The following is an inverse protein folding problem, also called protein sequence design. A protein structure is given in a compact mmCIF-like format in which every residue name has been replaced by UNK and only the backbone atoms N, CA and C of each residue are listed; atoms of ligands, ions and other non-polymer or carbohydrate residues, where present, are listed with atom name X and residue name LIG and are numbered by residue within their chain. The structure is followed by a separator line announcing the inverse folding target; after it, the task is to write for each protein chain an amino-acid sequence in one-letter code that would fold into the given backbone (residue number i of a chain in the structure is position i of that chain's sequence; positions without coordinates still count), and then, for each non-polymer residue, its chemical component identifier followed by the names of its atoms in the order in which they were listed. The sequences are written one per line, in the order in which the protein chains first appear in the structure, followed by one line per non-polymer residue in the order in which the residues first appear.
data_IF_735037379223
#
_entry.id   IF_735037379223
#
_cell.length_a   1.000
_cell.length_b   1.000
_cell.length_c   1.000
_cell.angle_alpha   90.00
_cell.angle_beta   90.00
_cell.angle_gamma   90.00
#
_symmetry.space_group_name_H-M   'P 1'
#
loop_
_entity.id
_entity.type
_entity.pdbx_description
1 polymer ?
#
# COMPACT_ATOMS: atom_id res chain seq x y z
N UNK A 1 17.70 -5.44 -7.07
CA UNK A 1 16.60 -4.10 -6.98
C UNK A 1 15.48 -4.50 -7.17
N UNK A 2 15.36 -4.50 -8.58
CA UNK A 2 14.10 -4.72 -9.54
C UNK A 2 13.11 -6.07 -8.64
N UNK A 3 13.50 -6.70 -8.39
CA UNK A 3 12.88 -8.28 -7.51
C UNK A 3 12.29 -7.48 -6.82
N UNK A 4 12.89 -6.43 -5.74
CA UNK A 4 12.72 -6.06 -4.63
C UNK A 4 11.38 -5.00 -4.72
N UNK A 5 11.15 -4.04 -5.81
CA UNK A 5 10.71 -2.91 -6.30
C UNK A 5 9.19 -3.82 -6.81
N UNK A 6 9.39 -5.13 -7.15
CA UNK A 6 7.94 -5.62 -7.87
C UNK A 6 7.47 -6.00 -6.49
N UNK A 7 7.85 -6.68 -5.54
CA UNK A 7 7.27 -6.80 -4.41
C UNK A 7 6.60 -6.19 -3.64
N UNK A 8 7.29 -5.33 -3.20
CA UNK A 8 7.21 -3.73 -2.34
C UNK A 8 5.55 -3.39 -3.87
N UNK A 9 5.53 -2.87 -5.09
CA UNK A 9 4.75 -2.51 -5.69
C UNK A 9 2.64 -3.74 -5.66
N UNK A 10 3.86 -5.05 -5.57
CA UNK A 10 2.73 -5.93 -5.48
C UNK A 10 2.48 -6.26 -4.08
N UNK A 11 2.71 -6.08 -2.99
CA UNK A 11 2.49 -5.62 -1.78
C UNK A 11 1.75 -4.40 -1.55
N UNK A 12 1.73 -3.24 -2.08
CA UNK A 12 1.28 -2.32 -1.97
C UNK A 12 -0.38 -2.56 -2.81
N UNK A 13 -0.33 -3.35 -3.96
CA UNK A 13 -1.31 -3.31 -4.35
C UNK A 13 -2.43 -4.35 -3.69
N UNK A 14 -1.69 -5.09 -2.79
CA UNK A 14 -2.77 -5.90 -2.08
C UNK A 14 -3.00 -5.33 -0.95
N UNK A 15 -2.19 -4.22 -0.41
CA UNK A 15 -2.67 -3.77 1.26
C UNK A 15 -3.69 -2.36 0.33
N UNK A 16 -3.45 -1.77 -0.53
CA UNK A 16 -4.44 -0.85 -0.69
C UNK A 16 -5.78 -0.90 -1.45
N UNK A 17 -5.34 -2.22 -2.09
CA UNK A 17 -6.92 -3.12 -2.76
C UNK A 17 -7.57 -4.14 -1.98
N UNK A 18 -6.67 -4.53 -0.71
CA UNK A 18 -7.50 -4.85 0.71
C UNK A 18 -8.66 -3.92 1.22
N UNK A 19 -7.61 -2.84 1.09
CA UNK A 19 -8.75 -1.77 2.39
C UNK A 19 -9.55 -1.45 1.35
N UNK A 20 -9.95 -1.29 -0.01
CA UNK A 20 -10.78 -0.43 -0.99
C UNK A 20 -12.00 -1.72 -0.52
N UNK A 21 -11.58 -3.26 -0.77
CA UNK A 21 -12.25 -3.92 -0.88
C UNK A 21 -13.24 -3.96 0.60
N UNK A 22 -12.42 -4.19 1.70
CA UNK A 22 -12.77 -3.59 3.20
C UNK A 22 -13.91 -2.47 3.82
N UNK A 23 -13.52 -1.21 2.66
CA UNK A 23 -14.79 -0.30 2.62
C UNK A 23 -15.36 -0.05 1.53
N UNK A 24 -15.81 -1.05 1.10
CA UNK A 24 -16.59 -1.16 0.09
C UNK A 24 -17.51 -2.35 0.09
N UNK A 25 -17.14 -3.34 1.25
CA UNK A 25 -18.12 -3.91 2.09
C UNK A 25 -18.61 -3.40 3.42
N UNK A 26 -17.71 -2.61 4.07
CA UNK A 26 -18.26 -2.17 4.93
C UNK A 26 -19.88 -1.46 4.36
N UNK A 27 -19.46 -0.45 3.47
CA UNK A 27 -20.25 0.72 2.89
C UNK A 27 -21.72 -0.09 2.56
N UNK A 28 -21.52 -1.54 1.66
CA UNK A 28 -22.75 -1.85 1.55
C UNK A 28 -22.88 -2.99 2.17
N UNK A 29 -22.77 -3.38 3.57
CA UNK A 29 -23.05 -4.54 4.65
C UNK A 29 -22.79 -5.70 3.72
N UNK A 30 -21.69 -5.80 2.81
CA UNK A 30 -21.76 -7.28 1.91
C UNK A 30 -20.42 -7.80 2.34
N UNK A 31 -20.87 -8.93 3.39
CA UNK A 31 -20.12 -9.67 4.20
C UNK A 31 -18.58 -10.44 2.78
N UNK A 32 -18.73 -10.92 1.68
CA UNK A 32 -17.98 -11.68 0.64
C UNK A 32 -16.79 -10.43 -0.07
N UNK A 33 -17.03 -9.34 0.28
CA UNK A 33 -15.95 -8.00 0.11
C UNK A 33 -14.96 -7.88 1.37
N UNK A 34 -15.77 -8.19 2.62
CA UNK A 34 -14.85 -8.03 3.54
C UNK A 34 -14.57 -9.20 4.59
N UNK A 35 -14.54 -10.17 3.50
CA UNK A 35 -13.67 -11.63 3.88
C UNK A 35 -12.50 -11.86 2.55
N UNK A 36 -12.76 -11.07 1.14
CA UNK A 36 -11.81 -10.64 0.44
C UNK A 36 -10.84 -9.58 0.70
N UNK A 37 -11.00 -8.39 1.51
CA UNK A 37 -10.09 -7.80 1.59
C UNK A 37 -9.24 -8.29 3.03
N UNK A 38 -9.97 -8.88 4.22
CA UNK A 38 -9.20 -9.63 5.05
C UNK A 38 -8.13 -10.51 4.57
N UNK A 39 -8.73 -11.31 3.66
CA UNK A 39 -7.67 -12.21 2.99
C UNK A 39 -6.63 -11.68 2.31
N UNK A 40 -6.77 -10.63 1.11
CA UNK A 40 -5.81 -10.03 0.12
C UNK A 40 -4.79 -9.28 1.10
N UNK A 41 -5.45 -8.45 2.49
CA UNK A 41 -4.47 -8.37 3.71
C UNK A 41 -3.62 -9.18 3.96
N UNK A 42 -4.16 -10.12 4.20
CA UNK A 42 -3.46 -11.52 5.22
C UNK A 42 -2.17 -11.47 4.24
N UNK A 43 -2.75 -11.77 2.62
CA UNK A 43 -1.71 -12.31 1.56
C UNK A 43 -0.62 -11.28 1.60
N UNK A 44 -0.72 -10.15 1.57
CA UNK A 44 0.21 -8.76 2.03
C UNK A 44 1.19 -8.71 3.02
N UNK A 45 0.54 -8.93 3.99
CA UNK A 45 1.18 -9.41 5.49
C UNK A 45 2.14 -10.23 5.00
N UNK A 46 1.75 -11.63 4.56
CA UNK A 46 2.87 -12.58 4.15
C UNK A 46 3.62 -11.95 3.15
N UNK A 47 3.31 -11.96 2.15
CA UNK A 47 4.62 -11.02 0.87
C UNK A 47 5.40 -10.30 1.76
N UNK A 48 5.03 -9.30 2.06
CA UNK A 48 5.82 -8.42 2.76
C UNK A 48 6.88 -8.99 3.57
N UNK A 49 6.44 -10.02 4.87
CA UNK A 49 7.74 -10.16 5.44
C UNK A 49 8.05 -12.01 5.46
N UNK A 50 8.06 -12.35 4.31
CA UNK A 50 8.71 -13.43 3.57
C UNK A 50 9.91 -13.27 3.98
N UNK A 51 10.90 -14.19 4.22
CA UNK A 51 12.19 -13.92 4.79
C UNK A 51 13.53 -13.55 3.34
N UNK A 52 13.11 -13.48 2.29
CA UNK A 52 13.97 -13.66 1.49
C UNK A 52 14.23 -12.00 1.16
N UNK A 53 13.42 -11.47 1.47
CA UNK A 53 14.03 -9.73 1.78
C UNK A 53 14.80 -9.77 2.47
N UNK A 54 15.99 -9.92 1.95
CA UNK A 54 17.58 -9.46 3.48
C UNK A 54 17.39 -7.85 3.34
N UNK A 55 16.47 -7.04 4.06
CA UNK A 55 16.37 -5.68 3.91
C UNK A 55 16.54 -5.46 5.94
N UNK A 56 16.96 -4.14 6.35
CA UNK A 56 16.56 -4.19 8.20
C UNK A 56 15.04 -3.59 7.60
N UNK A 57 14.07 -3.88 8.86
CA UNK A 57 13.13 -3.92 8.67
C UNK A 57 12.09 -2.75 8.76
N UNK A 58 13.68 -1.58 9.98
CA UNK A 58 13.06 -0.19 9.25
C UNK A 58 12.81 0.66 7.85
N UNK A 59 14.29 -0.46 7.06
CA UNK A 59 14.48 0.79 5.81
C UNK A 59 13.59 -0.37 4.87
N UNK A 60 13.14 -1.81 5.26
CA UNK A 60 11.96 -2.43 4.71
C UNK A 60 10.45 -1.41 4.24
N UNK A 61 9.78 -0.87 5.90
CA UNK A 61 9.15 -0.32 5.90
C UNK A 61 8.88 0.99 6.02
N UNK A 62 10.07 1.75 5.52
CA UNK A 62 10.15 3.27 4.81
C UNK A 62 9.99 3.28 3.26
N UNK A 63 10.48 2.04 2.97
CA UNK A 63 10.88 1.98 1.13
C UNK A 63 9.53 1.54 0.89
N UNK A 64 8.12 0.27 1.81
CA UNK A 64 6.94 0.34 1.44
C UNK A 64 6.07 1.31 1.62
N UNK A 65 6.13 2.36 2.81
CA UNK A 65 5.33 3.11 3.09
C UNK A 65 5.14 4.15 1.24
N UNK A 66 6.22 4.29 1.08
CA UNK A 66 6.29 5.03 0.14
C UNK A 66 5.50 4.49 -1.02
N UNK A 67 5.84 2.91 -1.28
CA UNK A 67 4.90 2.37 -2.80
C UNK A 67 2.76 2.57 -2.34
N UNK A 68 3.09 2.01 -1.18
CA UNK A 68 2.04 1.88 -0.39
C UNK A 68 0.78 3.47 -0.33
N UNK A 69 1.70 4.53 -0.34
CA UNK A 69 0.96 5.86 -0.65
C UNK A 69 0.85 6.10 -2.06
N UNK A 70 1.75 5.78 -3.03
CA UNK A 70 1.88 5.96 -4.56
C UNK A 70 0.40 5.19 -5.12
N UNK A 71 0.61 3.77 -4.63
CA UNK A 71 -0.39 3.10 -5.08
C UNK A 71 -1.64 3.25 -4.52
N UNK A 72 -2.18 3.94 -3.42
CA UNK A 72 -3.18 4.03 -2.80
C UNK A 72 -3.64 5.11 -3.83
N UNK A 73 -2.69 6.67 -4.18
CA UNK A 73 -3.71 7.80 -4.77
C UNK A 73 -3.68 7.07 -6.12
N UNK A 74 -2.84 6.26 -6.55
CA UNK A 74 -3.29 5.45 -7.97
C UNK A 74 -4.90 4.72 -8.01
N UNK A 75 -5.45 4.00 -6.88
CA UNK A 75 -6.42 3.58 -6.93
C UNK A 75 -7.51 4.60 -6.25
N UNK A 76 -7.63 5.64 -5.52
CA UNK A 76 -8.29 6.55 -4.87
C UNK A 76 -8.91 7.47 -6.40
N UNK A 77 -7.70 7.58 -7.30
CA UNK A 77 -8.41 7.98 -8.46
C UNK A 77 -9.36 7.10 -9.35
N UNK A 78 -8.56 5.96 -9.69
CA UNK A 78 -9.10 4.31 -10.54
C UNK A 78 -10.40 4.11 -10.16
N UNK A 79 -10.37 3.42 -8.61
CA UNK A 79 -11.77 2.72 -7.98
C UNK A 79 -12.58 4.08 -7.62
N UNK A 80 -12.14 5.03 -6.41
CA UNK A 80 -13.20 5.88 -6.27
C UNK A 80 -13.64 7.33 -6.92
N UNK A 81 -12.45 7.54 -7.72
CA UNK A 81 -13.03 8.66 -8.56
C UNK A 81 -12.31 9.85 -8.07
N UNK A 82 -11.55 10.16 -6.98
CA UNK A 82 -11.49 10.44 -5.81
C UNK A 82 -10.00 11.18 -6.42
N UNK A 83 -9.66 12.09 -7.04
CA UNK A 83 -8.70 12.62 -7.24
C UNK A 83 -7.42 13.41 -5.58
N UNK A 84 -6.11 13.71 -5.86
CA UNK A 84 -5.73 13.92 -4.50
C UNK A 84 -5.60 15.42 -4.47
N UNK A 85 -6.04 15.96 -3.40
CA UNK A 85 -6.31 16.97 -3.03
C UNK A 85 -4.55 17.84 -2.76
N UNK A 86 -4.64 19.46 -2.92
CA UNK A 86 -3.27 19.85 -3.00
C UNK A 86 -2.36 19.75 -1.60
N UNK A 87 -3.70 19.18 -0.23
CA UNK A 87 -3.21 19.04 1.07
C UNK A 87 -2.50 17.49 0.56
N UNK A 88 -3.05 16.47 0.55
CA UNK A 88 -2.42 15.18 0.26
C UNK A 88 -1.37 14.95 -0.52
N UNK A 89 -1.11 16.13 -1.61
CA UNK A 89 0.64 16.09 -2.63
C UNK A 89 1.48 16.82 -1.77
N UNK A 90 0.83 17.64 -1.02
CA UNK A 90 2.15 18.26 0.13
C UNK A 90 2.53 17.26 1.43
N UNK A 91 1.56 16.01 1.96
CA UNK A 91 1.95 14.98 2.44
C UNK A 91 2.25 14.39 1.86
N UNK A 92 2.41 13.76 0.88
CA UNK A 92 2.63 13.00 -0.07
C UNK A 92 3.88 13.40 0.02
N UNK A 93 4.76 14.38 -0.74
CA UNK A 93 6.13 14.79 -0.58
C UNK A 93 6.75 14.26 0.28
N UNK A 94 6.63 14.86 1.62
CA UNK A 94 6.70 14.50 2.75
C UNK A 94 7.03 13.27 3.29
N UNK A 95 5.88 12.20 2.81
CA UNK A 95 6.42 10.96 2.59
C UNK A 95 7.39 10.13 2.25
N UNK A 96 7.45 10.75 0.52
CA UNK A 96 8.52 10.30 -0.48
C UNK A 96 9.98 10.74 0.51
N UNK A 97 10.41 12.25 0.56
CA UNK A 97 10.98 12.62 1.19
C UNK A 97 11.77 11.70 2.82
N UNK A 98 11.02 11.62 3.74
CA UNK A 98 11.36 10.58 4.59
C UNK A 98 11.62 8.87 4.42
N UNK A 99 11.03 8.47 3.12
CA UNK A 99 11.29 7.44 2.63
C UNK A 99 12.72 7.14 2.06
N UNK A 100 13.23 8.51 1.35
CA UNK A 100 14.09 8.39 1.17
C UNK A 100 15.31 9.14 1.82
N UNK A 101 14.79 9.63 2.94
CA UNK A 101 15.71 9.75 4.46
C UNK A 101 16.02 8.53 4.84
N UNK A 102 15.26 7.05 4.95
CA UNK A 102 15.48 5.74 5.41
C UNK A 102 16.14 5.02 4.51
N UNK A 103 16.21 5.39 3.03
CA UNK A 103 17.29 4.60 2.38
C UNK A 103 18.05 4.72 2.22
N UNK A 104 18.96 6.17 2.18
CA UNK A 104 19.87 6.46 2.78
C UNK A 104 20.82 5.99 3.84
#
# INVERSE_FOLDING_TARGET
MIRLVAALIAAAILEAGGNALVRQGLMRAWWPLLVAGVVTLGLYGLLVNQSGLQFDFGRLMGCYIVAFFLVSQILAVLIFHDPPSPRTLVGGTLILLGGLTILI
#
